data_IF_331491758521
#
_entry.id   IF_331491758521
#
_cell.length_a   1.000
_cell.length_b   1.000
_cell.length_c   1.000
_cell.angle_alpha   90.00
_cell.angle_beta   90.00
_cell.angle_gamma   90.00
#
_symmetry.space_group_name_H-M   'P 1'
#
loop_
_entity.id
_entity.type
_entity.pdbx_description
1 polymer ?
#
# COMPACT_ATOMS: atom_id res chain seq x y z
N UNK A 1 -3.88 -3.87 8.21
CA UNK A 1 -2.83 -4.28 8.42
C UNK A 1 -1.95 -4.16 7.24
N UNK A 2 -1.96 -4.14 6.06
CA UNK A 2 -0.80 -3.77 5.49
C UNK A 2 -0.52 -2.21 5.52
N UNK A 3 -1.64 -1.39 5.57
CA UNK A 3 -1.39 -0.17 5.87
C UNK A 3 -0.16 0.33 7.09
N UNK A 4 -0.48 -0.27 7.81
CA UNK A 4 0.14 -0.20 9.43
C UNK A 4 1.37 -0.66 9.67
N UNK A 5 1.91 -1.90 8.77
CA UNK A 5 3.08 -2.29 8.63
C UNK A 5 3.74 -1.59 7.96
N UNK A 6 3.76 -0.82 7.08
CA UNK A 6 4.81 0.08 6.17
C UNK A 6 4.26 1.42 7.34
N UNK A 7 3.88 1.29 7.60
CA UNK A 7 3.46 2.49 8.46
C UNK A 7 4.41 3.17 9.92
N UNK A 8 4.46 1.65 10.52
CA UNK A 8 5.54 1.33 11.48
C UNK A 8 6.90 1.54 11.57
N UNK A 9 7.07 1.13 9.95
CA UNK A 9 8.69 1.48 9.51
C UNK A 9 9.29 2.81 9.98
N UNK A 10 8.72 4.27 10.19
CA UNK A 10 9.53 5.19 10.04
C UNK A 10 8.01 6.57 10.36
N UNK A 11 8.25 7.27 11.11
CA UNK A 11 7.68 8.42 10.55
C UNK A 11 7.52 9.14 9.46
N UNK A 12 8.48 9.18 8.85
CA UNK A 12 8.40 9.94 7.33
C UNK A 12 8.05 8.96 6.11
N UNK A 13 7.56 7.37 6.89
CA UNK A 13 7.03 6.51 5.82
C UNK A 13 5.24 6.91 5.14
N UNK A 14 4.96 6.76 4.34
CA UNK A 14 4.04 7.25 3.71
C UNK A 14 2.86 5.80 3.04
N UNK A 15 2.13 5.82 3.43
CA UNK A 15 0.93 5.22 3.07
C UNK A 15 -0.14 5.34 1.77
N UNK A 16 -0.48 5.07 1.06
CA UNK A 16 -1.90 5.24 -0.25
C UNK A 16 -2.87 4.10 0.02
N UNK A 17 -3.52 4.11 0.21
CA UNK A 17 -4.98 3.63 -0.43
C UNK A 17 -5.46 3.76 -1.36
N UNK A 18 -5.78 3.18 -2.37
CA UNK A 18 -6.41 3.49 -3.52
C UNK A 18 -7.93 2.61 -3.39
N UNK A 19 -8.43 2.79 -3.80
CA UNK A 19 -10.05 1.91 -3.65
C UNK A 19 -11.39 2.50 -4.71
N UNK A 20 -11.95 2.34 -4.95
CA UNK A 20 -13.10 2.22 -5.41
C UNK A 20 -14.89 2.82 -4.94
N UNK A 21 -14.80 2.02 -3.43
CA UNK A 21 -16.02 2.76 -2.62
C UNK A 21 -15.80 3.27 -1.50
N UNK A 22 -17.13 4.23 -1.45
CA UNK A 22 -16.41 5.26 -0.04
C UNK A 22 -16.69 4.40 1.12
N UNK A 23 -17.80 3.15 1.03
CA UNK A 23 -18.06 2.27 2.22
C UNK A 23 -16.64 1.84 2.52
N UNK A 24 -15.46 1.61 1.89
CA UNK A 24 -14.61 0.56 1.74
C UNK A 24 -13.41 1.25 2.65
N UNK A 25 -13.26 2.73 1.39
CA UNK A 25 -12.34 3.68 1.95
C UNK A 25 -12.73 3.84 3.25
N UNK A 26 -13.90 4.27 4.37
CA UNK A 26 -14.52 4.70 5.52
C UNK A 26 -13.92 3.21 6.59
N UNK A 27 -14.37 1.99 6.24
CA UNK A 27 -14.05 0.66 6.80
C UNK A 27 -12.43 0.52 6.84
N UNK A 28 -12.03 0.99 6.24
CA UNK A 28 -10.59 0.71 6.03
C UNK A 28 -10.29 1.81 7.31
N UNK A 29 -10.38 3.21 6.67
CA UNK A 29 -9.78 4.49 8.03
C UNK A 29 -10.30 3.90 9.56
N UNK A 30 -11.60 3.24 9.70
CA UNK A 30 -11.97 2.79 11.09
C UNK A 30 -11.42 1.81 11.23
N UNK A 31 -10.86 0.79 10.42
CA UNK A 31 -9.92 -0.17 11.00
C UNK A 31 -8.38 -0.06 11.27
N UNK A 32 -7.79 0.73 10.37
CA UNK A 32 -6.94 1.57 10.58
C UNK A 32 -6.59 2.00 11.89
N UNK A 33 -7.67 2.81 12.46
CA UNK A 33 -7.94 3.28 13.29
C UNK A 33 -7.78 2.55 14.57
N UNK A 34 -8.69 1.74 14.69
CA UNK A 34 -8.81 0.74 15.38
C UNK A 34 -7.41 -0.45 15.58
N UNK A 35 -6.67 -0.49 14.76
CA UNK A 35 -5.82 -1.40 14.87
C UNK A 35 -4.47 -0.48 15.19
N UNK A 36 -4.05 0.76 14.85
CA UNK A 36 -3.10 1.75 15.67
C UNK A 36 -3.47 2.00 16.96
N UNK A 37 -4.21 1.88 17.87
CA UNK A 37 -4.51 1.22 19.27
C UNK A 37 -3.61 0.50 19.84
N UNK A 38 -3.65 -0.82 19.17
CA UNK A 38 -3.15 -1.58 20.10
C UNK A 38 -1.08 -2.10 19.35
N UNK A 39 -1.03 -1.22 18.47
CA UNK A 39 0.44 -1.19 18.22
C UNK A 39 1.72 -0.71 19.21
N UNK A 40 2.59 -1.56 19.68
CA UNK A 40 3.56 -1.09 20.56
C UNK A 40 4.35 0.53 19.83
N UNK A 41 4.56 0.39 18.67
CA UNK A 41 4.83 1.70 17.87
C UNK A 41 3.88 2.63 17.54
N UNK A 42 2.57 2.48 18.25
CA UNK A 42 1.64 3.60 17.75
C UNK A 42 2.24 5.21 17.96
N UNK A 43 2.29 6.01 18.14
CA UNK A 43 3.06 7.06 18.53
C UNK A 43 3.86 7.48 16.83
N UNK A 44 4.47 6.35 16.46
CA UNK A 44 5.50 6.62 14.74
C UNK A 44 4.58 5.86 14.01
N UNK A 45 3.69 4.89 14.13
CA UNK A 45 2.55 4.80 13.18
C UNK A 45 1.50 6.02 12.84
N UNK A 46 1.31 6.76 13.83
CA UNK A 46 0.25 7.49 13.92
C UNK A 46 1.00 8.80 13.13
N UNK A 47 2.38 9.01 13.07
CA UNK A 47 2.80 9.99 12.29
C UNK A 47 2.67 10.54 10.80
N UNK A 48 3.59 8.99 10.66
CA UNK A 48 2.88 8.07 8.85
C UNK A 48 1.81 8.62 8.49
N UNK A 49 0.82 7.86 9.59
CA UNK A 49 -0.89 7.91 8.96
C UNK A 49 -1.29 9.54 9.18
N UNK A 50 -0.80 10.20 9.75
CA UNK A 50 -1.20 11.68 9.21
C UNK A 50 -0.59 12.05 8.27
N UNK A 51 0.20 11.55 7.28
CA UNK A 51 0.55 12.24 6.12
C UNK A 51 0.47 11.07 5.20
N UNK A 52 -0.48 10.09 5.53
CA UNK A 52 -1.05 8.90 4.28
C UNK A 52 -2.48 9.77 3.67
N UNK A 53 -2.80 9.17 2.39
CA UNK A 53 -4.08 9.47 2.06
C UNK A 53 -4.63 8.39 1.51
N UNK A 54 -5.63 8.55 1.70
CA UNK A 54 -7.17 7.65 0.62
C UNK A 54 -7.88 7.98 -0.35
N UNK A 55 -7.53 7.67 -1.68
CA UNK A 55 -8.17 7.81 -3.00
C UNK A 55 -9.32 7.05 -3.56
N UNK A 56 -10.57 7.53 -3.61
CA UNK A 56 -11.56 6.78 -3.94
C UNK A 56 -11.32 7.31 -6.05
N UNK A 57 -10.63 6.15 -6.60
CA UNK A 57 -11.08 5.92 -7.90
C UNK A 57 -12.26 5.59 -8.49
N UNK A 58 -12.64 5.99 -9.43
CA UNK A 58 -13.85 5.85 -10.45
C UNK A 58 -14.17 4.22 -10.56
N UNK A 59 -13.09 3.56 -11.04
CA UNK A 59 -12.15 2.16 -11.67
C UNK A 59 -10.97 1.67 -10.96
N UNK A 60 -10.84 0.35 -11.72
CA UNK A 60 -9.23 0.27 -11.59
C UNK A 60 -8.71 0.41 -12.43
N UNK A 61 -8.69 0.86 -13.53
CA UNK A 61 -7.78 1.87 -14.81
C UNK A 61 -7.28 3.36 -13.93
N UNK A 62 -8.24 3.95 -13.56
CA UNK A 62 -8.15 4.97 -12.86
C UNK A 62 -6.96 4.86 -11.36
N UNK A 63 -7.16 3.98 -10.74
CA UNK A 63 -6.85 3.25 -9.60
C UNK A 63 -5.43 3.14 -10.33
N UNK A 64 -4.80 2.03 -11.42
CA UNK A 64 -3.55 2.17 -11.67
C UNK A 64 -2.82 3.18 -12.12
N UNK A 65 -3.75 4.00 -12.73
CA UNK A 65 -3.07 5.21 -13.52
C UNK A 65 -2.19 6.17 -11.91
N UNK A 66 -3.53 6.04 -11.04
CA UNK A 66 -2.60 6.84 -9.61
C UNK A 66 -1.62 6.09 -9.53
N UNK A 67 -1.36 4.61 -9.33
CA UNK A 67 -0.62 4.04 -8.92
C UNK A 67 0.60 4.42 -9.54
N UNK A 68 0.77 4.08 -10.75
CA UNK A 68 1.64 4.31 -11.93
C UNK A 68 2.46 5.78 -11.75
N UNK A 69 1.48 6.90 -11.58
CA UNK A 69 2.04 8.40 -11.27
C UNK A 69 2.68 8.52 -9.85
N UNK A 70 2.56 7.70 -8.76
CA UNK A 70 3.13 7.68 -7.64
C UNK A 70 4.39 6.85 -7.85
N UNK A 71 4.30 5.81 -8.41
CA UNK A 71 5.56 5.04 -8.64
C UNK A 71 6.05 4.38 -7.46
N UNK A 72 5.04 3.54 -6.93
CA UNK A 72 5.48 2.65 -5.00
C UNK A 72 6.44 2.40 -4.90
N UNK A 73 7.20 2.19 -3.83
CA UNK A 73 8.07 1.13 -3.52
C UNK A 73 7.63 0.00 -3.28
N UNK A 74 6.73 -0.93 -2.65
CA UNK A 74 5.28 -1.70 -2.92
C UNK A 74 4.41 -1.36 -3.22
N UNK A 75 3.76 -1.81 -4.09
CA UNK A 75 2.27 -2.31 -4.32
C UNK A 75 1.68 -3.02 -4.44
N UNK A 76 0.74 -3.49 -3.47
CA UNK A 76 -0.04 -4.69 -3.24
C UNK A 76 -1.77 -4.75 -4.05
N UNK A 77 -1.51 -5.28 -4.89
CA UNK A 77 -3.35 -5.48 -5.22
C UNK A 77 -4.04 -6.55 -4.96
N UNK A 78 -4.83 -5.93 -3.90
CA UNK A 78 -6.04 -6.47 -3.41
C UNK A 78 -7.44 -6.61 -4.39
N UNK A 79 -7.21 -7.75 -5.26
CA UNK A 79 -8.78 -7.51 -6.27
C UNK A 79 -8.91 -8.62 -6.46
N UNK A 80 -10.09 -9.05 -6.63
CA UNK A 80 -10.78 -10.41 -7.51
C UNK A 80 -9.49 -11.41 -8.57
N UNK A 81 -9.31 -10.54 -9.20
CA UNK A 81 -7.99 -10.55 -10.41
C UNK A 81 -7.34 -10.21 -10.83
N UNK A 82 -5.98 -10.12 -9.80
CA UNK A 82 -4.88 -9.04 -9.21
C UNK A 82 -3.78 -9.76 -10.16
N UNK A 83 -3.90 -10.39 -11.01
CA UNK A 83 -2.47 -11.02 -11.64
C UNK A 83 -3.26 -10.46 -13.24
N UNK A 84 -4.66 -10.18 -13.22
CA UNK A 84 -4.60 -9.26 -14.89
C UNK A 84 -4.65 -7.99 -14.99
N UNK A 85 -4.04 -7.57 -13.87
CA UNK A 85 -3.67 -6.04 -13.50
C UNK A 85 -2.58 -5.29 -14.17
N UNK A 86 -1.40 -7.44 -13.59
CA UNK A 86 0.08 -6.81 -13.75
C UNK A 86 0.54 -6.01 -14.91
N UNK A 87 -0.10 -6.24 -16.33
CA UNK A 87 0.44 -5.94 -17.44
C UNK A 87 0.03 -4.48 -17.66
N UNK A 88 -0.72 -3.77 -17.01
CA UNK A 88 -1.24 -2.47 -16.55
C UNK A 88 -0.08 -1.98 -15.47
N UNK A 89 0.70 -2.22 -14.75
CA UNK A 89 1.49 -1.72 -13.81
C UNK A 89 3.31 -1.56 -14.54
N UNK A 90 3.01 -0.19 -14.40
CA UNK A 90 4.18 0.37 -15.07
C UNK A 90 5.49 0.41 -14.02
N UNK A 91 5.37 1.44 -12.76
CA UNK A 91 6.15 1.52 -12.00
C UNK A 91 5.50 1.01 -10.66
N UNK A 92 6.31 0.68 -10.06
CA UNK A 92 6.81 -0.49 -8.67
C UNK A 92 7.97 -1.24 -8.29
N UNK A 93 8.32 -0.60 -7.18
CA UNK A 93 9.59 -1.64 -6.78
C UNK A 93 9.47 -2.94 -6.60
N UNK A 94 8.51 -3.70 -6.21
CA UNK A 94 7.73 -4.90 -5.64
C UNK A 94 5.91 -4.84 -5.67
N UNK A 95 6.00 -5.94 -6.23
CA UNK A 95 4.39 -6.21 -6.53
C UNK A 95 3.53 -7.14 -5.94
N UNK A 96 2.48 -7.21 -4.90
CA UNK A 96 1.92 -8.25 -4.48
C UNK A 96 0.67 -8.61 -4.51
N UNK A 97 0.35 -9.56 -5.00
CA UNK A 97 -1.01 -9.97 -5.69
C UNK A 97 -2.15 -10.94 -4.77
N UNK A 98 -3.23 -10.38 -4.38
CA UNK A 98 -3.99 -11.00 -3.24
C UNK A 98 -4.07 -11.00 -2.35
N UNK A 99 -5.38 -11.60 -1.52
CA UNK A 99 -5.13 -10.99 0.00
C UNK A 99 -4.42 -12.04 0.56
N UNK A 100 -3.63 -12.86 0.04
CA UNK A 100 -2.59 -13.91 0.96
C UNK A 100 -1.25 -13.21 0.69
N UNK A 101 -0.83 -12.20 0.17
CA UNK A 101 0.34 -11.54 -0.43
C UNK A 101 0.09 -10.28 0.59
N UNK A 102 0.64 -10.43 2.01
CA UNK A 102 1.35 -9.61 2.66
C UNK A 102 2.50 -8.86 2.38
N UNK A 103 2.97 -7.44 2.52
CA UNK A 103 4.26 -7.39 2.47
C UNK A 103 5.15 -7.46 3.14
N UNK A 104 4.88 -8.53 4.28
CA UNK A 104 5.36 -9.03 5.17
C UNK A 104 6.35 -10.46 4.92
N UNK A 105 5.28 -10.88 3.88
CA UNK A 105 6.23 -12.31 3.55
C UNK A 105 7.24 -11.54 2.04
N UNK A 106 7.06 -10.18 1.68
CA UNK A 106 8.10 -10.03 0.66
C UNK A 106 9.72 -9.91 1.25
N UNK A 107 9.27 -9.11 2.96
CA UNK A 107 10.34 -8.53 3.47
C UNK A 107 11.07 -9.50 4.09
N UNK A 108 10.68 -10.69 4.43
CA UNK A 108 11.48 -11.53 5.09
C UNK A 108 11.40 -13.01 4.49
N UNK A 109 10.69 -13.84 3.87
CA UNK A 109 10.50 -15.14 3.71
C UNK A 109 10.26 -15.28 1.98
N UNK A 110 9.47 -14.51 1.38
CA UNK A 110 9.35 -14.33 -0.23
C UNK A 110 10.21 -15.23 -1.07
N UNK A 111 11.25 -14.28 -0.79
CA UNK A 111 12.54 -15.03 -1.64
C UNK A 111 12.95 -13.56 -2.37
N UNK A 112 11.89 -12.63 -2.43
CA UNK A 112 12.55 -10.96 -2.88
C UNK A 112 13.30 -10.41 -2.59
N UNK A 113 13.87 -9.38 -3.03
CA UNK A 113 14.67 -8.23 -2.97
C UNK A 113 14.05 -7.25 -2.25
N UNK A 114 14.17 -6.90 -0.68
CA UNK A 114 13.10 -5.84 -0.34
C UNK A 114 14.11 -4.24 -0.55
N UNK A 115 15.25 -4.64 -0.89
CA UNK A 115 15.99 -3.07 -0.76
C UNK A 115 15.73 -2.61 -2.16
N UNK A 116 14.67 -1.70 -2.16
CA UNK A 116 13.57 -1.22 -3.33
C UNK A 116 14.08 0.21 -3.86
N UNK A 117 13.51 0.94 -4.57
CA UNK A 117 14.06 2.16 -4.76
C UNK A 117 12.64 3.22 -4.55
N UNK A 118 12.98 3.80 -3.72
CA UNK A 118 11.69 4.54 -3.47
C UNK A 118 11.77 6.23 -3.66
N UNK A 119 10.73 7.18 -3.28
CA UNK A 119 10.97 8.50 -3.54
C UNK A 119 10.18 8.84 -5.23
N UNK A 120 9.58 7.88 -5.59
CA UNK A 120 9.77 7.76 -7.00
C UNK A 120 10.57 7.35 -8.18
N UNK A 121 11.66 6.67 -7.57
CA UNK A 121 12.32 6.65 -8.25
C UNK A 121 12.17 5.24 -9.64
N UNK A 122 11.36 4.45 -8.92
CA UNK A 122 11.13 3.36 -9.59
C UNK A 122 10.67 3.95 -11.62
N UNK A 123 10.63 4.97 -11.84
CA UNK A 123 10.04 5.38 -13.11
C UNK A 123 11.37 5.62 -13.78
N UNK A 124 12.47 5.26 -13.62
CA UNK A 124 13.96 5.12 -14.44
C UNK A 124 14.77 3.69 -13.95
#
# INVERSE_FOLDING_TARGET
>A
SDLLSQAEHGADSQVILVCLSKEFAQGASDEVSRQLENLPRKELASKSIANSKIIIAKNLDEALLISNLYAPEHLIIQTQNPRELLDKVKHAGSVFLGELSPESMGDYASGTNHVLPTYGLTKT
#
